data_IF_932908280671
#
_entry.id   IF_932908280671
#
_cell.length_a   1.000
_cell.length_b   1.000
_cell.length_c   1.000
_cell.angle_alpha   90.00
_cell.angle_beta   90.00
_cell.angle_gamma   90.00
#
_symmetry.space_group_name_H-M   'P 1'
#
loop_
_entity.id
_entity.type
_entity.pdbx_description
1 polymer ?
#
# COMPACT_ATOMS: atom_id res chain seq x y z
N UNK A 1 11.94 31.59 -2.91
CA UNK A 1 11.29 31.40 -1.81
C UNK A 1 10.32 30.58 -2.70
N UNK A 2 9.74 29.08 -2.82
CA UNK A 2 9.33 28.71 -3.88
C UNK A 2 7.50 28.80 -3.72
N UNK A 3 6.88 29.04 -4.52
CA UNK A 3 5.20 30.05 -4.12
C UNK A 3 4.59 27.98 -4.65
N UNK A 4 3.93 27.55 -3.51
CA UNK A 4 3.19 26.51 -4.17
C UNK A 4 2.06 26.91 -5.42
N UNK A 5 1.62 26.20 -5.91
CA UNK A 5 0.35 26.30 -6.52
C UNK A 5 -0.48 25.96 -5.77
N UNK A 6 -2.06 26.27 -6.47
CA UNK A 6 -3.08 26.43 -5.58
C UNK A 6 -3.48 24.93 -5.50
N UNK A 7 -3.05 24.26 -6.19
CA UNK A 7 -3.04 22.51 -6.32
C UNK A 7 -2.38 21.81 -4.80
N UNK A 8 -0.80 21.96 -4.54
CA UNK A 8 0.20 22.01 -3.92
C UNK A 8 -0.91 22.57 -2.42
N UNK A 9 -1.33 23.61 -2.11
CA UNK A 9 -2.27 24.06 -0.81
C UNK A 9 -3.34 23.51 -0.79
N UNK A 10 -4.08 22.89 -1.63
CA UNK A 10 -5.14 21.94 -1.74
C UNK A 10 -5.05 20.75 -0.74
N UNK A 11 -3.54 19.67 -1.40
CA UNK A 11 -3.66 19.04 -1.08
C UNK A 11 -2.54 19.21 0.01
N UNK A 12 -2.12 19.82 0.89
CA UNK A 12 -1.93 20.32 2.23
C UNK A 12 -3.16 20.17 3.56
N UNK A 13 -4.24 21.01 2.89
CA UNK A 13 -5.33 21.03 3.38
C UNK A 13 -6.07 19.59 3.76
N UNK A 14 -5.73 18.87 2.55
CA UNK A 14 -6.43 17.76 2.97
C UNK A 14 -6.72 16.78 3.75
N UNK A 15 -5.24 16.58 4.59
CA UNK A 15 -5.75 15.87 5.54
C UNK A 15 -6.05 16.36 7.05
N UNK A 16 -6.42 17.59 6.76
CA UNK A 16 -6.98 18.40 7.73
C UNK A 16 -8.70 17.73 8.02
N UNK A 17 -8.77 18.55 7.04
CA UNK A 17 -10.39 18.44 6.15
C UNK A 17 -10.88 16.81 6.53
N UNK A 18 -9.86 15.71 5.79
CA UNK A 18 -10.39 14.31 6.43
C UNK A 18 -10.01 14.15 7.72
N UNK A 19 -9.28 14.83 8.57
CA UNK A 19 -9.46 14.41 10.28
C UNK A 19 -10.83 15.38 10.71
N UNK A 20 -11.15 16.18 10.47
CA UNK A 20 -12.29 16.45 11.02
C UNK A 20 -13.42 15.92 10.55
N UNK A 21 -13.77 15.60 9.02
CA UNK A 21 -15.06 14.62 8.69
C UNK A 21 -14.58 13.48 9.58
N UNK A 22 -13.21 12.79 10.28
CA UNK A 22 -13.65 11.71 10.11
C UNK A 22 -14.07 11.65 12.14
N UNK A 23 -13.60 12.83 12.74
CA UNK A 23 -14.17 12.95 14.15
C UNK A 23 -15.78 13.47 14.08
N UNK A 24 -15.95 14.09 13.10
CA UNK A 24 -17.24 14.18 12.96
C UNK A 24 -18.52 14.06 12.52
N UNK A 25 -18.27 12.98 11.62
CA UNK A 25 -19.05 11.92 11.13
C UNK A 25 -19.11 10.40 11.34
N UNK A 26 -19.90 10.08 12.33
CA UNK A 26 -19.89 8.52 12.14
C UNK A 26 -20.06 7.80 10.55
N UNK A 27 -20.94 7.89 9.64
CA UNK A 27 -21.19 7.89 8.53
C UNK A 27 -19.52 7.50 7.19
N UNK A 28 -18.82 9.12 7.76
CA UNK A 28 -17.52 8.94 6.94
C UNK A 28 -16.29 7.94 7.37
N UNK A 29 -16.25 7.93 8.58
CA UNK A 29 -15.83 7.06 9.74
C UNK A 29 -15.75 5.56 9.34
N UNK A 30 -16.93 5.16 9.08
CA UNK A 30 -17.28 4.20 8.90
C UNK A 30 -17.03 3.34 7.57
N UNK A 31 -16.55 4.36 6.90
CA UNK A 31 -16.51 4.09 4.88
C UNK A 31 -15.02 4.27 5.75
N UNK A 32 -14.71 5.40 5.68
CA UNK A 32 -13.29 4.77 5.69
C UNK A 32 -12.41 3.29 6.51
N UNK A 33 -13.28 2.99 7.73
CA UNK A 33 -12.52 2.07 8.03
C UNK A 33 -13.31 0.77 7.12
N UNK A 34 -14.50 0.48 6.44
CA UNK A 34 -14.29 -0.29 5.51
C UNK A 34 -13.00 -0.41 5.01
N UNK A 35 -12.98 0.51 4.24
CA UNK A 35 -11.70 0.84 3.05
C UNK A 35 -10.34 0.23 3.73
N UNK A 36 -10.32 0.77 4.87
CA UNK A 36 -9.07 -0.05 5.32
C UNK A 36 -9.06 -1.51 5.71
N UNK A 37 -9.92 -1.97 5.85
CA UNK A 37 -10.55 -3.47 6.44
C UNK A 37 -10.01 -4.11 4.74
N UNK A 38 -10.21 -3.85 3.35
CA UNK A 38 -10.46 -4.11 2.30
C UNK A 38 -9.36 -4.25 2.13
N UNK A 39 -8.50 -2.93 1.81
CA UNK A 39 -7.06 -2.52 1.75
C UNK A 39 -5.99 -3.84 2.18
N UNK A 40 -6.36 -3.90 3.79
CA UNK A 40 -5.58 -4.73 4.48
C UNK A 40 -6.03 -6.41 4.16
N UNK A 41 -7.28 -6.69 3.46
CA UNK A 41 -7.84 -8.08 3.35
C UNK A 41 -6.76 -8.21 1.97
N UNK A 42 -6.85 -7.37 1.10
CA UNK A 42 -6.31 -6.95 0.32
C UNK A 42 -4.60 -7.47 -0.37
N UNK A 43 -3.97 -6.55 0.60
CA UNK A 43 -2.53 -7.14 1.13
C UNK A 43 -2.27 -8.10 1.60
N UNK A 44 -2.90 -8.84 2.72
CA UNK A 44 -2.90 -9.95 2.88
C UNK A 44 -2.81 -11.35 2.06
N UNK A 45 -3.51 -11.09 0.92
CA UNK A 45 -4.03 -11.65 -0.39
C UNK A 45 -2.71 -11.56 -0.90
N UNK A 46 -2.28 -10.45 -1.06
CA UNK A 46 -1.01 -10.06 -2.36
C UNK A 46 0.24 -10.93 -1.57
N UNK A 47 0.18 -10.70 0.07
CA UNK A 47 1.39 -11.53 0.46
C UNK A 47 1.55 -12.91 0.71
N UNK A 48 0.29 -13.37 1.03
CA UNK A 48 -0.29 -14.83 0.60
C UNK A 48 0.36 -15.74 -0.26
N UNK A 49 0.06 -14.99 -1.83
CA UNK A 49 0.34 -15.42 -3.23
C UNK A 49 2.11 -15.01 -3.16
N UNK A 50 2.39 -14.13 -3.44
CA UNK A 50 3.80 -13.59 -3.38
C UNK A 50 4.80 -13.87 -2.60
N UNK A 51 4.50 -13.88 -1.27
CA UNK A 51 5.60 -13.63 -0.18
C UNK A 51 6.22 -15.33 0.36
N UNK A 52 5.14 -15.91 0.02
CA UNK A 52 5.95 -17.68 -0.08
C UNK A 52 6.83 -17.94 -1.47
N UNK A 53 7.69 -17.34 -2.29
CA UNK A 53 8.30 -17.53 -3.13
C UNK A 53 9.76 -17.66 -2.51
N UNK A 54 10.21 -17.81 -1.04
CA UNK A 54 11.73 -17.46 -0.70
C UNK A 54 11.63 -19.37 -0.55
N UNK A 55 10.80 -20.18 -0.85
CA UNK A 55 11.38 -21.50 -0.17
C UNK A 55 11.77 -22.61 -1.46
N UNK A 56 11.77 -22.04 -2.53
CA UNK A 56 12.21 -23.09 -3.71
C UNK A 56 13.52 -22.17 -4.27
N UNK A 57 14.37 -21.37 -4.18
CA UNK A 57 15.97 -21.14 -4.29
C UNK A 57 16.83 -21.94 -4.36
N UNK A 58 16.12 -23.78 -3.77
CA UNK A 58 17.17 -24.46 -3.18
C UNK A 58 17.41 -25.39 -3.73
N UNK A 59 17.05 -25.66 -4.87
CA UNK A 59 17.12 -27.31 -5.87
C UNK A 59 16.71 -27.18 -7.42
N UNK A 60 17.82 -27.71 -8.26
CA UNK A 60 18.16 -27.73 -9.08
C UNK A 60 18.56 -26.81 -10.52
N UNK A 61 19.72 -26.38 -11.00
CA UNK A 61 20.77 -27.36 -11.16
C UNK A 61 21.91 -26.40 -11.53
N UNK A 62 23.17 -26.86 -11.72
CA UNK A 62 24.51 -26.37 -11.47
C UNK A 62 24.83 -27.07 -13.14
N UNK A 63 24.54 -25.47 -13.74
CA UNK A 63 25.50 -25.97 -15.20
C UNK A 63 26.97 -25.77 -14.74
N UNK A 64 27.52 -26.82 -15.34
CA UNK A 64 28.53 -26.94 -15.39
C UNK A 64 29.17 -26.56 -16.45
N UNK A 65 29.80 -24.77 -17.53
CA UNK A 65 30.01 -25.15 -17.96
C UNK A 65 31.43 -25.91 -18.81
N UNK A 66 31.33 -26.60 -19.54
CA UNK A 66 32.50 -27.64 -19.64
C UNK A 66 33.29 -26.77 -21.05
N UNK A 67 34.46 -26.89 -20.67
CA UNK A 67 35.13 -25.77 -21.04
C UNK A 67 35.92 -27.24 -22.22
N UNK A 68 35.89 -26.74 -23.59
CA UNK A 68 36.63 -27.37 -24.77
C UNK A 68 37.52 -26.28 -25.37
#
# INVERSE_FOLDING_TARGET
MSQLTLNQRLATLQPQVDLNLFESSLDYRNKILCLLAEQEQTLATINKEFGQQSNSFGSEKRFVLGYN
#
